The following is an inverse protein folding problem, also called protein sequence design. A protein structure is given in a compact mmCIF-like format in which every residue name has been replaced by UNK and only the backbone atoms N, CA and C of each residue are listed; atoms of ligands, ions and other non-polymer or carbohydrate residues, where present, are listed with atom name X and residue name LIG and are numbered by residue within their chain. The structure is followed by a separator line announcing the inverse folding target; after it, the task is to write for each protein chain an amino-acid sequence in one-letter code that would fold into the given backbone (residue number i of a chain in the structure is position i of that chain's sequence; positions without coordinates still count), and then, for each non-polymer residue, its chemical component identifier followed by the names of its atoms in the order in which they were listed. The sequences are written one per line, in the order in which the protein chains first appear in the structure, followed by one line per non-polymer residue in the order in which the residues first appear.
data_IF_612119578859
#
_entry.id   IF_612119578859
#
_cell.length_a   1.000
_cell.length_b   1.000
_cell.length_c   1.000
_cell.angle_alpha   90.00
_cell.angle_beta   90.00
_cell.angle_gamma   90.00
#
_symmetry.space_group_name_H-M   'P 1'
#
loop_
_entity.id
_entity.type
_entity.pdbx_description
1 polymer ?
#
# COMPACT_ATOMS: atom_id res chain seq x y z
N UNK A 1 -4.49 16.60 22.34
CA UNK A 1 -3.93 15.11 22.73
C UNK A 1 -2.85 14.67 21.31
N UNK A 2 -1.77 13.87 22.35
CA UNK A 2 -0.82 13.59 21.43
C UNK A 2 -1.47 12.42 20.25
N UNK A 3 -1.79 13.24 19.14
CA UNK A 3 -2.34 11.82 17.81
C UNK A 3 -1.23 10.79 17.65
N UNK A 4 -1.97 9.65 17.62
CA UNK A 4 -1.23 8.42 16.37
C UNK A 4 -1.12 8.96 15.63
N UNK A 5 0.01 8.64 14.91
CA UNK A 5 0.67 8.68 13.68
C UNK A 5 -0.33 7.73 12.73
N UNK A 6 -0.97 7.27 11.49
CA UNK A 6 -1.56 6.19 10.70
C UNK A 6 -0.54 5.74 10.52
N UNK A 7 -0.23 4.44 10.65
CA UNK A 7 0.78 3.46 9.76
C UNK A 7 0.74 3.25 8.73
N UNK A 8 1.59 3.43 7.41
CA UNK A 8 1.56 2.83 6.29
C UNK A 8 2.64 1.76 6.16
N UNK A 9 2.10 0.86 5.64
CA UNK A 9 2.59 0.09 5.36
C UNK A 9 3.22 0.23 3.86
N UNK A 10 4.60 -0.61 3.28
CA UNK A 10 4.87 -0.36 2.36
C UNK A 10 5.63 -1.12 1.52
N UNK A 11 5.17 -1.94 0.59
CA UNK A 11 5.53 -3.29 0.02
C UNK A 11 5.65 -2.84 -1.24
N UNK A 12 7.78 -3.39 -1.71
CA UNK A 12 7.86 -2.81 -3.06
C UNK A 12 9.08 -3.89 -2.56
N UNK A 13 9.33 -4.20 -3.44
CA UNK A 13 11.02 -4.85 -3.74
C UNK A 13 12.27 -3.92 -3.66
N UNK A 14 11.74 -2.59 -4.43
CA UNK A 14 12.84 -1.86 -4.57
C UNK A 14 13.08 -0.76 -3.81
N UNK A 15 14.13 -0.63 -2.72
CA UNK A 15 14.33 -0.07 -1.77
C UNK A 15 14.30 1.45 -2.18
N UNK A 16 14.97 2.09 -3.08
CA UNK A 16 14.89 3.50 -3.76
C UNK A 16 13.31 3.99 -3.99
N UNK A 17 12.24 3.21 -4.24
CA UNK A 17 10.62 3.50 -4.17
C UNK A 17 10.28 3.38 -2.63
N UNK A 18 10.26 2.60 -1.99
CA UNK A 18 10.26 2.61 -0.63
C UNK A 18 10.65 3.91 0.26
N UNK A 19 11.99 4.55 -0.20
CA UNK A 19 12.58 5.96 -0.07
C UNK A 19 11.58 6.92 -0.38
N UNK A 20 11.31 6.96 -1.80
CA UNK A 20 10.72 8.08 -2.23
C UNK A 20 9.30 8.21 -1.81
N UNK A 21 8.59 7.01 -1.53
CA UNK A 21 7.25 7.17 -0.84
C UNK A 21 7.55 7.56 0.99
N UNK A 22 8.12 7.02 1.67
CA UNK A 22 8.80 7.59 2.93
C UNK A 22 8.89 8.77 2.67
N UNK A 23 9.75 9.51 1.92
CA UNK A 23 10.10 10.85 1.92
C UNK A 23 8.96 11.77 1.86
N UNK A 24 8.16 10.95 1.05
CA UNK A 24 6.86 11.84 0.22
C UNK A 24 6.27 12.36 1.63
N UNK A 25 5.84 11.25 2.07
CA UNK A 25 5.00 11.17 3.41
C UNK A 25 5.75 11.60 4.62
N UNK A 26 6.47 12.03 4.84
CA UNK A 26 7.25 12.27 6.11
C UNK A 26 7.05 13.37 7.08
N UNK A 27 6.79 13.16 8.28
CA UNK A 27 6.76 13.64 9.28
C UNK A 27 4.96 13.39 9.81
N UNK A 28 4.12 12.67 8.67
CA UNK A 28 2.75 12.58 8.97
C UNK A 28 2.24 11.40 8.97
N UNK A 29 3.18 10.27 9.28
CA UNK A 29 2.42 8.92 8.98
C UNK A 29 3.73 8.41 9.89
N UNK A 30 3.65 6.96 10.55
CA UNK A 30 4.06 6.20 11.00
C UNK A 30 4.80 5.02 9.69
N UNK A 31 5.86 4.61 9.25
CA UNK A 31 6.24 3.67 8.35
C UNK A 31 6.69 1.97 8.71
N UNK A 32 6.30 0.89 8.19
CA UNK A 32 6.86 -0.16 8.06
C UNK A 32 7.24 -0.63 6.80
N UNK A 33 7.86 -1.47 6.28
CA UNK A 33 8.41 -1.13 5.10
C UNK A 33 8.62 -2.90 4.67
N UNK A 34 8.06 -3.46 3.50
CA UNK A 34 8.29 -4.98 3.40
C UNK A 34 8.73 -5.31 2.00
N UNK A 35 9.67 -6.04 1.82
CA UNK A 35 10.37 -6.26 0.36
C UNK A 35 10.54 -7.12 -0.57
N UNK A 36 8.87 -7.98 0.40
CA UNK A 36 8.15 -9.27 -0.71
C UNK A 36 7.18 -9.50 -0.19
N UNK A 37 6.28 -9.94 -0.74
CA UNK A 37 5.03 -10.61 -0.61
C UNK A 37 4.43 -11.12 0.15
N UNK A 38 5.19 -11.94 0.80
CA UNK A 38 5.15 -12.83 2.13
C UNK A 38 5.43 -11.61 3.40
N UNK A 39 6.56 -10.70 3.55
CA UNK A 39 6.65 -9.97 4.04
C UNK A 39 6.07 -8.96 4.84
N UNK A 40 5.42 -8.91 3.11
CA UNK A 40 4.07 -7.64 3.14
C UNK A 40 2.75 -8.31 4.35
N UNK A 41 2.45 -9.61 4.04
CA UNK A 41 1.32 -10.44 4.74
C UNK A 41 1.86 -10.39 5.77
N UNK A 42 2.73 -11.01 6.41
CA UNK A 42 2.88 -10.75 8.20
C UNK A 42 3.03 -9.85 8.28
N UNK A 43 3.68 -8.86 8.15
CA UNK A 43 3.71 -7.40 8.75
C UNK A 43 2.32 -6.80 9.07
N UNK A 44 1.50 -7.61 7.69
CA UNK A 44 -0.18 -6.57 7.76
C UNK A 44 -0.94 -7.12 9.06
N UNK A 45 -0.70 -8.42 8.89
CA UNK A 45 -1.15 -9.36 10.08
C UNK A 45 -0.95 -8.90 11.38
N UNK A 46 0.39 -8.37 11.42
CA UNK A 46 1.26 -8.15 13.02
C UNK A 46 0.73 -6.47 13.49
N UNK A 47 1.03 -5.42 12.14
CA UNK A 47 1.27 -4.28 12.52
C UNK A 47 -0.80 -3.90 12.35
N UNK A 48 -1.24 -4.32 11.13
CA UNK A 48 -2.93 -4.10 11.50
C UNK A 48 -2.69 -2.28 11.14
N UNK A 49 -2.24 -1.85 9.86
CA UNK A 49 -1.79 -1.19 9.68
C UNK A 49 -3.04 0.21 9.08
N UNK A 50 -2.87 1.35 8.76
CA UNK A 50 -4.08 2.02 8.58
C UNK A 50 -4.09 1.98 6.90
N UNK A 51 -2.72 1.87 5.85
CA UNK A 51 -2.83 1.80 4.51
C UNK A 51 -2.09 0.82 4.11
N UNK A 52 -1.82 0.54 3.06
CA UNK A 52 -0.56 -0.65 2.61
C UNK A 52 -0.96 0.20 0.90
N UNK A 53 0.56 0.46 0.88
CA UNK A 53 0.99 0.91 -0.38
C UNK A 53 1.98 -0.62 -0.82
N UNK A 54 1.24 -0.67 -1.78
CA UNK A 54 1.52 -2.45 -2.51
C UNK A 54 1.78 -2.47 -3.87
N UNK A 55 3.07 -2.56 -3.86
CA UNK A 55 3.56 -3.17 -6.37
C UNK A 55 3.16 -4.15 -6.09
N UNK A 56 2.26 -4.20 -7.50
CA UNK A 56 1.92 -5.31 -8.62
C UNK A 56 3.66 -6.55 -8.63
N UNK A 57 4.29 -6.07 -8.61
CA UNK A 57 5.21 -6.77 -9.33
C UNK A 57 6.43 -7.30 -8.21
N UNK A 58 5.84 -8.14 -7.35
CA UNK A 58 7.25 -8.32 -6.44
C UNK A 58 7.62 -10.23 -6.13
N UNK A 59 8.76 -10.32 -5.61
CA UNK A 59 9.31 -11.60 -5.99
C UNK A 59 8.19 -12.67 -4.94
N UNK A 60 8.19 -13.81 -4.52
CA UNK A 60 7.36 -14.49 -3.65
C UNK A 60 6.42 -14.76 -4.04
N UNK A 61 5.46 -13.09 -3.88
CA UNK A 61 4.08 -13.31 -3.78
C UNK A 61 3.65 -12.32 -4.43
N UNK A 62 2.93 -11.80 -5.72
CA UNK A 62 3.14 -10.78 -6.44
C UNK A 62 1.76 -10.09 -5.62
N UNK A 63 2.16 -8.49 -6.39
CA UNK A 63 0.43 -8.08 -5.36
C UNK A 63 -0.32 -8.37 -5.11
N UNK A 64 -1.54 -8.87 -6.91
CA UNK A 64 -2.93 -9.12 -6.59
C UNK A 64 -2.99 -10.67 -5.63
N UNK A 65 -1.73 -11.21 -5.37
CA UNK A 65 -2.40 -12.64 -4.73
C UNK A 65 -2.16 -12.03 -3.17
N UNK A 66 -1.13 -11.14 -2.60
CA UNK A 66 -1.47 -9.91 -1.26
C UNK A 66 -2.54 -9.76 -1.03
N UNK A 67 -2.87 -9.01 -2.05
CA UNK A 67 -4.30 -8.21 -2.07
C UNK A 67 -5.48 -8.83 -1.66
N UNK A 68 -5.63 -10.66 -2.43
CA UNK A 68 -6.39 -11.24 -2.40
C UNK A 68 -6.82 -11.81 -0.95
N UNK A 69 -5.01 -11.99 -0.47
CA UNK A 69 -5.25 -12.82 1.29
C UNK A 69 -5.74 -11.62 2.20
N UNK A 70 -5.48 -10.23 1.71
CA UNK A 70 -5.72 -8.93 3.08
C UNK A 70 -7.22 -9.14 2.77
N UNK A 71 -8.14 -9.46 1.82
CA UNK A 71 -9.28 -9.40 1.49
C UNK A 71 -9.96 -10.68 2.46
N UNK A 72 -9.27 -11.69 2.25
CA UNK A 72 -9.58 -12.87 2.95
C UNK A 72 -9.87 -13.05 4.28
N UNK A 73 -9.01 -11.95 5.01
CA UNK A 73 -8.51 -11.61 6.40
C UNK A 73 -9.44 -10.72 6.86
N UNK A 74 -10.17 -11.48 7.92
CA UNK A 74 -11.37 -10.85 8.53
C UNK A 74 -10.56 -9.67 9.23
N UNK A 75 -9.54 -9.51 9.54
CA UNK A 75 -8.94 -8.32 10.43
C UNK A 75 -8.75 -7.11 9.16
N UNK A 76 -8.31 -7.59 8.03
CA UNK A 76 -7.73 -6.81 7.24
C UNK A 76 -8.83 -6.34 6.20
N UNK A 77 -9.66 -7.10 6.40
CA UNK A 77 -10.56 -7.14 4.64
C UNK A 77 -10.83 -5.33 4.46
N UNK A 78 -11.27 -4.66 5.42
CA UNK A 78 -11.70 -3.50 5.01
C UNK A 78 -10.15 -2.41 4.95
N UNK A 79 -9.00 -3.15 5.11
CA UNK A 79 -7.89 -2.01 5.17
C UNK A 79 -7.77 -1.89 4.03
N UNK A 80 -7.49 -0.15 3.84
CA UNK A 80 -7.53 0.34 2.35
C UNK A 80 -5.89 0.08 1.72
N UNK A 81 -5.92 -0.24 0.46
CA UNK A 81 -4.73 -0.13 -0.20
C UNK A 81 -4.46 0.52 -1.83
N UNK A 82 -3.63 0.76 -1.61
CA UNK A 82 -2.87 1.66 -2.94
C UNK A 82 -2.60 0.39 -3.75
N UNK A 83 -2.53 0.36 -4.97
CA UNK A 83 -1.39 -0.53 -5.61
C UNK A 83 -0.85 0.28 -6.74
N UNK A 84 0.19 -0.31 -6.65
CA UNK A 84 1.24 0.90 -7.48
C UNK A 84 1.71 -0.66 -8.80
N UNK A 85 1.44 0.05 -9.87
CA UNK A 85 1.58 -0.58 -11.37
C UNK A 85 2.42 0.17 -12.47
N UNK A 86 2.83 -0.68 -13.07
CA UNK A 86 3.86 0.25 -14.48
C UNK A 86 3.07 -0.08 -15.17
N UNK A 87 1.51 -0.93 -15.58
CA UNK A 87 0.66 -1.46 -16.38
C UNK A 87 -0.38 -0.99 -16.74
N UNK A 88 -0.85 -0.13 -17.48
CA UNK A 88 -2.45 0.72 -17.27
C UNK A 88 -3.06 -0.24 -17.12
N UNK A 89 -3.06 -1.67 -18.05
CA UNK A 89 -4.03 -2.66 -18.32
C UNK A 89 -4.45 -3.45 -16.91
N UNK A 90 -3.60 -3.63 -15.67
CA UNK A 90 -3.67 -3.77 -14.30
C UNK A 90 -4.59 -2.98 -14.29
N UNK A 91 -5.19 -2.22 -14.35
CA UNK A 91 -5.41 -1.39 -13.16
C UNK A 91 -7.39 -1.98 -12.72
N UNK A 92 -8.08 -2.29 -13.71
CA UNK A 92 -9.22 -2.89 -13.71
C UNK A 92 -8.93 -4.40 -12.54
N UNK A 93 -8.06 -5.05 -12.84
CA UNK A 93 -7.88 -6.25 -12.72
C UNK A 93 -7.64 -6.01 -10.81
N UNK A 94 -7.02 -5.04 -10.87
CA UNK A 94 -6.59 -4.65 -9.18
C UNK A 94 -7.55 -4.21 -8.48
N UNK A 95 -8.41 -3.11 -9.22
CA UNK A 95 -9.64 -2.86 -8.55
C UNK A 95 -10.85 -3.71 -8.20
N UNK A 96 -10.76 -4.94 -8.98
CA UNK A 96 -11.64 -5.62 -9.01
C UNK A 96 -11.13 -7.14 -7.72
N UNK A 97 -10.49 -6.69 -7.60
CA UNK A 97 -9.16 -7.46 -6.38
C UNK A 97 -9.43 -6.80 -5.20
N UNK A 98 -10.06 -5.38 -5.00
CA UNK A 98 -10.12 -5.10 -3.88
C UNK A 98 -9.01 -4.00 -3.69
N UNK A 99 -8.51 -3.26 -4.42
CA UNK A 99 -7.85 -2.17 -4.15
C UNK A 99 -8.81 -1.49 -3.85
N UNK A 100 -7.87 -0.14 -3.39
CA UNK A 100 -8.94 0.98 -2.82
C UNK A 100 -8.49 2.01 -4.25
N UNK A 101 -7.32 1.80 -4.44
CA UNK A 101 -7.24 3.12 -5.80
C UNK A 101 -5.62 1.99 -6.33
N UNK A 102 -6.08 2.40 -7.85
CA UNK A 102 -4.59 2.25 -8.07
C UNK A 102 -3.72 3.54 -8.81
N UNK A 103 -1.74 2.95 -8.75
CA UNK A 103 -1.57 4.18 -9.23
C UNK A 103 -0.45 3.63 -10.09
N UNK A 104 -0.56 4.70 -11.36
CA UNK A 104 0.59 4.12 -12.52
C UNK A 104 1.96 4.97 -12.17
N UNK A 105 3.22 3.80 -12.58
CA UNK A 105 4.63 4.41 -12.34
C UNK A 105 5.06 5.23 -13.57
N UNK A 106 5.70 5.90 -13.73
CA UNK A 106 5.92 6.61 -12.04
C UNK A 106 5.12 7.76 -11.81
N UNK A 107 4.97 8.25 -10.58
CA UNK A 107 4.45 8.98 -9.82
C UNK A 107 5.62 9.63 -9.53
N UNK A 108 4.99 11.11 -9.17
CA UNK A 108 5.69 12.59 -8.05
C UNK A 108 4.94 12.14 -7.18
N UNK A 109 6.13 12.79 -5.76
CA UNK A 109 5.48 12.60 -4.35
C UNK A 109 4.38 13.49 -4.38
N UNK A 110 3.94 14.43 -5.16
CA UNK A 110 2.37 15.33 -4.94
C UNK A 110 1.72 14.35 -5.20
N UNK A 111 1.56 13.59 -6.29
CA UNK A 111 0.97 12.12 -6.74
C UNK A 111 0.61 11.33 -5.63
N UNK A 112 1.56 10.76 -5.33
CA UNK A 112 1.26 9.69 -4.15
C UNK A 112 0.92 10.12 -2.50
N UNK A 113 1.52 11.19 -1.76
CA UNK A 113 0.85 12.12 -0.65
C UNK A 113 -0.59 12.21 -1.44
N UNK A 114 -1.22 12.81 -1.92
CA UNK A 114 -2.36 13.31 -2.30
C UNK A 114 -3.12 11.74 -2.35
N UNK A 115 -2.96 10.96 -3.05
CA UNK A 115 -3.74 9.41 -3.08
C UNK A 115 -3.63 8.48 -1.73
N UNK A 116 -2.83 9.01 -0.50
CA UNK A 116 -2.56 8.60 0.55
C UNK A 116 -3.54 9.62 1.79
N UNK A 117 -3.41 10.44 1.37
CA UNK A 117 -4.68 11.52 1.88
C UNK A 117 -6.68 11.27 1.58
N UNK A 118 -6.32 11.20 -0.19
CA UNK A 118 -7.83 10.84 -0.14
C UNK A 118 -8.18 9.82 -0.09
N UNK A 119 -7.32 8.02 0.45
CA UNK A 119 -7.98 7.10 0.67
C UNK A 119 -8.25 7.36 1.92
N UNK A 120 -6.95 7.88 2.95
CA UNK A 120 -7.18 7.74 4.50
C UNK A 120 -8.60 8.41 4.94
N UNK A 121 -8.96 9.30 4.10
CA UNK A 121 -10.26 9.64 4.47
C UNK A 121 -11.50 9.38 4.03
N UNK A 122 -11.35 8.53 2.72
CA UNK A 122 -12.14 7.89 2.38
C UNK A 122 -12.66 7.03 3.16
N UNK A 123 -11.54 6.30 4.10
CA UNK A 123 -12.07 4.68 4.61
C UNK A 123 -12.20 5.44 6.09
N UNK A 124 -11.98 6.94 6.98
CA UNK A 124 -12.15 7.19 7.91
C UNK A 124 -14.05 7.73 7.96
#
# INVERSE_FOLDING_TARGET
MAGFLATVLICDDEPALRELIRVSLDGRFSFAEAHDGLECLDLARELKPDLVVLDMMMPRLNGLAVLSELRRDEQLAETPVIVLTAQPASRDEAMRSGASRVMLKPFTPDEISAAVEEVLAEAG
#
